data_IF_680544406828
#
_entry.id   IF_680544406828
#
_cell.length_a   1.000
_cell.length_b   1.000
_cell.length_c   1.000
_cell.angle_alpha   90.00
_cell.angle_beta   90.00
_cell.angle_gamma   90.00
#
_symmetry.space_group_name_H-M   'P 1'
#
loop_
_entity.id
_entity.type
_entity.pdbx_description
1 polymer ?
#
# COMPACT_ATOMS: atom_id res chain seq x y z
N UNK A 1 58.92 -34.18 13.32
CA UNK A 1 58.37 -33.54 14.45
C UNK A 1 57.76 -32.60 13.62
N UNK A 2 56.50 -32.11 13.78
CA UNK A 2 55.86 -30.79 13.33
C UNK A 2 55.23 -30.88 11.71
N UNK A 3 53.64 -31.49 12.49
CA UNK A 3 52.97 -31.23 11.19
C UNK A 3 52.54 -29.66 10.41
N UNK A 4 52.29 -29.53 9.56
CA UNK A 4 50.93 -28.99 8.61
C UNK A 4 50.43 -27.99 9.58
N UNK A 5 50.90 -26.57 8.96
CA UNK A 5 50.19 -24.84 8.96
C UNK A 5 49.22 -24.91 7.90
N UNK A 6 48.36 -25.97 7.63
CA UNK A 6 46.94 -25.75 7.21
C UNK A 6 45.41 -25.04 7.47
N UNK A 7 45.57 -24.54 8.26
CA UNK A 7 44.22 -23.95 7.80
C UNK A 7 43.69 -22.72 9.10
N UNK A 8 44.40 -21.57 8.48
CA UNK A 8 43.60 -20.54 8.97
C UNK A 8 42.39 -19.95 7.65
N UNK A 9 42.47 -20.45 6.99
CA UNK A 9 41.29 -20.13 5.69
C UNK A 9 39.71 -20.73 6.65
N UNK A 10 39.76 -20.62 7.97
CA UNK A 10 38.05 -20.69 7.80
C UNK A 10 37.49 -19.86 8.58
N UNK A 11 36.33 -20.39 7.98
CA UNK A 11 35.28 -19.17 7.70
C UNK A 11 34.71 -18.35 8.10
N UNK A 12 35.26 -16.88 8.17
CA UNK A 12 34.78 -15.64 8.18
C UNK A 12 33.50 -15.64 8.62
N UNK A 13 33.03 -15.63 10.51
CA UNK A 13 31.89 -15.52 10.54
C UNK A 13 31.25 -14.21 10.25
N UNK A 14 29.92 -13.75 9.96
CA UNK A 14 29.05 -12.86 9.94
C UNK A 14 29.31 -11.70 11.02
N UNK A 15 29.57 -12.09 12.22
CA UNK A 15 30.48 -11.09 13.20
C UNK A 15 31.27 -10.38 12.61
N UNK A 16 32.33 -11.28 12.10
CA UNK A 16 33.51 -10.18 11.45
C UNK A 16 33.48 -9.76 10.23
N UNK A 17 32.62 -10.17 9.10
CA UNK A 17 31.98 -9.00 8.28
C UNK A 17 31.63 -7.97 8.75
N UNK A 18 30.74 -8.02 9.36
CA UNK A 18 29.98 -7.03 10.13
C UNK A 18 31.03 -5.87 10.56
N UNK A 19 32.09 -6.45 11.36
CA UNK A 19 33.27 -5.69 11.87
C UNK A 19 33.86 -4.51 10.80
N UNK A 20 33.63 -5.24 9.30
CA UNK A 20 34.68 -4.98 8.18
C UNK A 20 33.59 -3.96 8.01
N UNK A 21 32.57 -4.23 8.10
CA UNK A 21 31.61 -3.12 7.21
C UNK A 21 31.38 -1.72 8.11
N UNK A 22 31.69 -1.99 9.31
CA UNK A 22 31.72 -1.44 10.19
C UNK A 22 33.07 0.03 9.99
N UNK A 23 34.39 -0.81 9.73
CA UNK A 23 35.23 0.46 9.52
C UNK A 23 35.27 0.62 8.39
N UNK A 24 34.50 -0.13 7.26
CA UNK A 24 34.54 0.56 5.86
C UNK A 24 33.10 2.20 5.95
N UNK A 25 32.64 1.78 6.96
CA UNK A 25 31.08 2.81 6.99
C UNK A 25 31.82 4.00 7.49
N UNK A 26 32.93 4.07 8.48
CA UNK A 26 33.32 5.09 9.51
C UNK A 26 34.37 5.81 8.48
N UNK A 27 35.21 4.91 7.83
CA UNK A 27 36.25 5.28 6.81
C UNK A 27 35.87 6.27 5.26
N UNK A 28 34.35 6.20 5.43
CA UNK A 28 34.09 6.60 4.27
C UNK A 28 33.49 8.03 4.77
N UNK A 29 32.72 7.84 6.32
CA UNK A 29 32.42 9.10 7.11
C UNK A 29 33.48 10.37 6.81
N UNK A 30 34.90 9.53 7.04
CA UNK A 30 36.04 10.46 7.40
C UNK A 30 36.35 10.89 6.77
N UNK A 31 36.60 10.33 5.00
CA UNK A 31 37.42 10.50 4.07
C UNK A 31 35.67 11.25 2.56
N UNK A 32 34.49 11.32 3.10
CA UNK A 32 33.60 11.53 2.45
C UNK A 32 33.08 10.56 1.12
N UNK A 33 34.22 10.23 0.80
CA UNK A 33 33.50 8.56 0.24
C UNK A 33 35.18 7.51 -0.37
N UNK A 34 34.75 6.46 -0.66
CA UNK A 34 35.40 5.39 -0.71
C UNK A 34 35.11 4.67 -2.09
N UNK A 35 36.24 4.26 -2.66
CA UNK A 35 36.32 3.60 -4.16
C UNK A 35 36.66 2.01 -4.21
N UNK A 36 35.58 1.29 -4.97
CA UNK A 36 35.75 -0.08 -4.82
C UNK A 36 37.31 -0.60 -4.15
N UNK A 37 38.54 -0.28 -5.03
CA UNK A 37 40.22 -0.45 -4.12
C UNK A 37 40.23 -0.41 -2.92
N UNK A 38 39.51 0.91 -1.86
CA UNK A 38 40.33 0.90 -0.79
C UNK A 38 38.82 -0.01 0.26
N UNK A 39 37.98 -0.24 -0.78
CA UNK A 39 36.86 -1.27 0.45
C UNK A 39 37.40 -2.76 0.45
N UNK A 40 38.54 -2.88 -1.00
CA UNK A 40 39.12 -4.19 -0.77
C UNK A 40 40.38 -3.97 -0.21
N UNK A 41 41.00 -2.97 0.29
CA UNK A 41 42.25 -2.72 0.99
C UNK A 41 41.86 -3.11 2.76
N UNK A 42 40.93 -2.41 3.11
CA UNK A 42 39.81 -2.48 4.29
C UNK A 42 39.69 -3.90 4.55
N UNK A 43 38.78 -4.88 3.53
CA UNK A 43 38.68 -6.03 3.62
C UNK A 43 39.80 -6.99 4.01
N UNK A 44 40.96 -6.77 3.26
CA UNK A 44 42.15 -7.56 3.03
C UNK A 44 43.07 -7.52 4.49
N UNK A 45 42.83 -5.79 4.89
CA UNK A 45 43.55 -5.32 6.00
C UNK A 45 43.03 -5.93 7.69
N UNK A 46 41.86 -6.52 7.38
CA UNK A 46 40.97 -7.34 8.31
C UNK A 46 41.18 -9.07 8.15
N UNK A 47 42.14 -9.62 7.22
CA UNK A 47 42.70 -11.04 7.17
C UNK A 47 41.80 -11.33 5.99
N UNK A 48 40.60 -11.15 5.83
CA UNK A 48 39.44 -11.62 5.08
C UNK A 48 39.80 -11.70 3.61
N UNK A 49 39.51 -12.82 2.64
CA UNK A 49 39.32 -12.75 1.66
C UNK A 49 39.01 -11.38 0.83
N UNK A 50 39.62 -10.92 -0.09
CA UNK A 50 39.45 -9.57 -0.63
C UNK A 50 38.32 -9.46 -1.52
N UNK A 51 37.86 -10.88 -1.77
CA UNK A 51 36.54 -11.15 -3.02
C UNK A 51 35.34 -10.97 -2.26
N UNK A 52 35.33 -10.67 -0.78
CA UNK A 52 34.67 -10.29 0.57
C UNK A 52 33.85 -8.77 0.11
N UNK A 53 34.38 -8.64 -0.59
CA UNK A 53 34.07 -6.90 -0.77
C UNK A 53 32.89 -6.25 -1.04
N UNK A 54 32.13 -7.54 -2.16
CA UNK A 54 30.55 -7.22 -1.71
C UNK A 54 29.63 -7.13 -0.81
N UNK A 55 30.13 -8.51 0.13
CA UNK A 55 29.19 -8.68 0.51
C UNK A 55 29.36 -7.84 2.32
N UNK A 56 30.47 -7.32 2.29
CA UNK A 56 30.09 -6.14 3.10
C UNK A 56 29.90 -5.10 2.72
N UNK A 57 29.73 -4.73 1.17
CA UNK A 57 29.02 -3.40 0.77
C UNK A 57 27.81 -3.72 1.14
N UNK A 58 27.27 -4.88 0.95
CA UNK A 58 25.69 -4.93 1.26
C UNK A 58 25.56 -4.75 3.13
N UNK A 59 26.22 -5.07 3.94
CA UNK A 59 26.20 -4.97 5.28
C UNK A 59 26.61 -3.35 5.62
N UNK A 60 27.28 -2.67 4.74
CA UNK A 60 27.06 -1.42 4.70
C UNK A 60 26.51 -0.24 4.27
N UNK A 61 25.96 -0.96 3.27
CA UNK A 61 24.70 -0.45 2.27
C UNK A 61 23.56 0.79 3.06
N UNK A 62 23.17 0.24 4.00
CA UNK A 62 22.46 1.44 4.48
C UNK A 62 22.91 2.71 5.28
N UNK A 63 24.06 2.84 5.23
CA UNK A 63 24.40 4.18 5.48
C UNK A 63 25.54 4.20 4.10
N UNK A 64 25.67 3.97 3.26
CA UNK A 64 26.14 3.96 1.87
C UNK A 64 25.46 4.17 0.49
N UNK A 65 25.65 5.39 0.25
CA UNK A 65 25.26 5.91 -1.43
C UNK A 65 25.96 5.65 -2.40
N UNK A 66 25.79 4.50 -3.85
CA UNK A 66 26.88 4.39 -4.72
C UNK A 66 26.57 5.72 -5.42
N UNK A 67 27.48 6.32 -6.15
CA UNK A 67 27.17 7.52 -6.63
C UNK A 67 28.71 7.99 -7.53
N UNK A 68 28.78 7.56 -9.41
CA UNK A 68 29.84 7.56 -10.44
C UNK A 68 30.91 6.57 -10.16
N UNK A 69 30.78 5.25 -9.38
CA UNK A 69 31.83 4.62 -8.82
C UNK A 69 32.34 4.78 -7.03
N UNK A 70 32.06 5.62 -6.76
CA UNK A 70 32.36 6.26 -5.36
C UNK A 70 31.48 6.06 -4.16
N UNK A 71 31.63 5.52 -3.33
CA UNK A 71 30.72 5.01 -2.40
C UNK A 71 30.44 6.28 -1.25
N UNK A 72 29.56 7.15 -1.02
CA UNK A 72 29.70 8.28 0.03
C UNK A 72 28.95 7.90 1.17
N UNK A 73 29.89 8.18 2.20
CA UNK A 73 28.40 8.27 3.49
C UNK A 73 27.20 8.45 3.56
N UNK A 74 26.36 8.49 3.82
CA UNK A 74 25.00 9.42 4.06
C UNK A 74 24.50 9.18 5.86
N UNK A 75 24.86 10.37 6.45
CA UNK A 75 24.45 10.32 7.82
C UNK A 75 23.00 10.26 7.83
N UNK A 76 22.81 9.23 9.26
CA UNK A 76 21.82 8.77 9.42
C UNK A 76 20.61 10.28 9.72
N UNK A 77 20.99 11.33 10.38
CA UNK A 77 20.68 12.20 10.41
C UNK A 77 20.85 13.37 10.09
N UNK A 78 20.87 13.17 8.43
CA UNK A 78 20.56 14.17 7.16
C UNK A 78 19.55 15.08 7.83
N UNK A 79 19.25 16.25 7.72
CA UNK A 79 18.17 17.07 8.06
C UNK A 79 16.79 17.15 6.96
N UNK A 80 17.48 16.54 6.01
CA UNK A 80 16.45 16.19 4.50
C UNK A 80 15.67 14.60 5.19
N UNK A 81 16.58 14.15 5.14
CA UNK A 81 15.75 12.49 5.90
C UNK A 81 14.76 12.83 7.30
N UNK A 82 15.25 13.58 8.39
CA UNK A 82 14.67 13.85 9.17
C UNK A 82 13.66 14.54 9.56
N UNK A 83 13.62 15.43 8.06
CA UNK A 83 12.38 16.14 7.43
C UNK A 83 10.92 15.70 6.71
N UNK A 84 11.94 14.90 5.85
CA UNK A 84 11.34 13.99 5.18
C UNK A 84 10.31 12.77 6.20
N UNK A 85 11.15 12.55 7.13
CA UNK A 85 10.47 11.34 8.28
C UNK A 85 9.16 11.75 8.74
N UNK A 86 9.51 12.97 9.35
CA UNK A 86 8.49 13.78 10.36
C UNK A 86 7.66 14.18 9.52
N UNK A 87 7.55 14.16 8.42
CA UNK A 87 6.69 14.90 7.38
C UNK A 87 5.32 13.38 6.94
N UNK A 88 6.23 12.38 6.83
CA UNK A 88 5.51 11.29 6.49
C UNK A 88 5.15 10.40 8.01
N UNK A 89 5.40 10.95 9.37
CA UNK A 89 4.55 10.88 10.62
C UNK A 89 3.72 11.50 10.38
N UNK A 90 3.50 12.89 10.41
CA UNK A 90 2.19 13.73 9.82
C UNK A 90 1.44 13.22 8.99
N UNK A 91 1.53 12.46 8.34
CA UNK A 91 0.53 12.75 6.80
C UNK A 91 0.03 10.74 7.44
N UNK A 92 0.91 10.03 8.33
CA UNK A 92 0.08 8.98 8.24
C UNK A 92 -1.15 9.24 9.98
N UNK A 93 -0.19 10.48 10.84
CA UNK A 93 -1.10 10.80 11.70
C UNK A 93 -2.61 11.21 10.91
N UNK A 94 -2.49 12.18 10.75
CA UNK A 94 -3.59 12.93 9.84
C UNK A 94 -4.52 11.32 9.38
N UNK A 95 -3.76 10.68 8.55
CA UNK A 95 -4.93 9.68 7.65
C UNK A 95 -5.26 9.16 8.92
N UNK A 96 -4.81 8.48 10.36
CA UNK A 96 -5.44 7.88 10.84
C UNK A 96 -6.03 8.78 11.72
N UNK A 97 -6.79 9.95 12.20
CA UNK A 97 -7.15 10.68 12.50
C UNK A 97 -8.28 10.51 11.88
N UNK A 98 -8.47 11.02 10.60
CA UNK A 98 -9.75 10.94 9.56
C UNK A 98 -9.81 9.68 9.52
N UNK A 99 -9.45 8.69 9.57
CA UNK A 99 -10.04 6.84 9.36
C UNK A 99 -10.83 7.02 10.85
N UNK A 100 -10.45 7.54 11.91
CA UNK A 100 -11.01 7.48 13.34
C UNK A 100 -12.19 8.29 13.27
N UNK A 101 -12.08 9.22 12.79
CA UNK A 101 -13.42 10.29 12.49
C UNK A 101 -14.46 9.63 11.75
N UNK A 102 -14.37 9.35 10.52
CA UNK A 102 -15.11 8.74 9.72
C UNK A 102 -16.28 6.98 10.44
N UNK A 103 -15.26 6.30 10.82
CA UNK A 103 -15.61 5.33 11.75
C UNK A 103 -16.53 5.32 12.97
N UNK A 104 -16.37 6.37 13.88
CA UNK A 104 -17.42 7.36 14.76
C UNK A 104 -18.67 7.48 13.64
N UNK A 105 -18.30 8.12 13.13
CA UNK A 105 -19.58 8.77 12.29
C UNK A 105 -20.18 7.88 11.58
N UNK A 106 -19.84 6.77 11.07
CA UNK A 106 -20.42 5.63 10.45
C UNK A 106 -21.13 5.21 11.48
N UNK A 107 -20.13 4.45 12.63
CA UNK A 107 -21.64 3.80 13.72
C UNK A 107 -22.77 4.77 14.43
N UNK A 108 -22.58 5.97 14.23
CA UNK A 108 -23.76 7.17 14.50
C UNK A 108 -24.61 7.18 13.75
N UNK A 109 -24.60 7.24 12.36
CA UNK A 109 -25.12 7.19 10.97
C UNK A 109 -25.91 5.67 10.85
N UNK A 110 -25.37 4.72 11.16
CA UNK A 110 -26.20 3.42 10.53
C UNK A 110 -26.86 2.98 11.73
N UNK A 111 -28.25 3.91 11.19
CA UNK A 111 -29.47 3.70 12.63
C UNK A 111 -30.33 2.63 12.01
N UNK A 112 -29.84 1.90 10.51
CA UNK A 112 -30.70 0.75 10.24
C UNK A 112 -29.90 -0.40 9.78
N UNK A 113 -29.72 -1.20 11.07
CA UNK A 113 -29.20 -2.81 10.68
C UNK A 113 -27.81 -2.93 10.21
N UNK A 114 -27.56 -3.80 11.36
CA UNK A 114 -26.21 -5.21 10.96
C UNK A 114 -26.36 -5.78 10.05
N UNK A 115 -27.26 -5.96 8.93
CA UNK A 115 -27.52 -7.04 7.91
C UNK A 115 -27.15 -5.88 6.64
N UNK A 116 -26.87 -4.84 6.38
CA UNK A 116 -25.86 -3.84 5.32
C UNK A 116 -24.35 -4.44 4.74
N UNK A 117 -24.21 -4.77 4.08
CA UNK A 117 -22.61 -5.07 3.45
C UNK A 117 -22.30 -4.42 2.34
N UNK A 118 -21.16 -3.93 2.65
CA UNK A 118 -20.48 -2.96 1.24
C UNK A 118 -20.36 -3.78 0.52
N UNK A 119 -21.15 -3.24 -1.07
CA UNK A 119 -21.18 -4.25 -2.39
C UNK A 119 -20.75 -2.94 -2.99
N UNK A 120 -19.52 -2.94 -3.74
CA UNK A 120 -19.08 -2.18 -4.86
C UNK A 120 -18.78 -2.63 -5.74
N UNK A 121 -19.41 -3.13 -6.78
CA UNK A 121 -19.69 -3.21 -8.48
C UNK A 121 -20.30 -2.86 -9.01
N UNK A 122 -19.81 -2.26 -10.30
CA UNK A 122 -20.77 -2.01 -11.23
C UNK A 122 -21.71 -2.54 -12.14
N UNK A 123 -22.83 -2.08 -12.04
CA UNK A 123 -24.14 -2.67 -12.74
C UNK A 123 -24.80 -2.04 -13.89
N UNK A 124 -25.91 -2.50 -14.62
CA UNK A 124 -26.44 -2.04 -15.42
C UNK A 124 -27.71 -1.32 -14.89
N UNK A 125 -28.53 -0.39 -15.12
CA UNK A 125 -29.55 0.04 -14.58
C UNK A 125 -30.75 0.50 -15.43
N UNK A 126 -31.49 0.10 -15.94
CA UNK A 126 -32.91 0.35 -16.90
C UNK A 126 -33.99 1.14 -16.08
N UNK A 127 -34.62 1.99 -16.98
CA UNK A 127 -35.49 2.94 -16.86
C UNK A 127 -36.59 2.42 -17.23
N UNK A 128 -37.93 2.94 -16.65
CA UNK A 128 -39.36 2.41 -17.28
C UNK A 128 -39.09 2.72 -18.74
N UNK A 129 -38.63 3.72 -19.30
CA UNK A 129 -38.83 4.27 -20.62
C UNK A 129 -37.65 3.47 -21.23
N UNK A 130 -36.81 2.98 -21.17
CA UNK A 130 -36.12 1.92 -21.46
C UNK A 130 -34.55 2.43 -22.18
N UNK A 131 -34.30 3.84 -20.78
CA UNK A 131 -32.75 4.20 -21.17
C UNK A 131 -32.10 3.22 -20.07
N UNK A 132 -30.81 2.73 -20.36
CA UNK A 132 -29.71 1.88 -19.22
C UNK A 132 -28.90 2.74 -19.27
N UNK A 133 -27.95 2.85 -18.09
CA UNK A 133 -27.21 3.44 -16.90
C UNK A 133 -26.07 2.51 -16.66
N UNK A 134 -24.55 2.80 -16.70
CA UNK A 134 -23.95 2.23 -15.82
C UNK A 134 -23.68 2.87 -14.89
N UNK A 135 -23.62 2.16 -12.91
CA UNK A 135 -23.96 2.67 -12.33
C UNK A 135 -22.80 2.02 -10.80
N UNK A 136 -22.88 2.47 -10.18
CA UNK A 136 -21.72 1.59 -9.20
C UNK A 136 -22.18 1.53 -7.72
N UNK A 137 -23.13 0.25 -7.19
CA UNK A 137 -23.27 -0.26 -5.73
C UNK A 137 -22.58 0.39 -5.11
N UNK A 138 -23.24 0.84 -3.61
CA UNK A 138 -22.53 1.21 -2.61
C UNK A 138 -22.62 0.14 -1.35
N UNK A 139 -23.47 -0.27 -0.83
CA UNK A 139 -23.92 -1.91 -0.35
C UNK A 139 -25.10 -2.31 -0.65
N UNK A 140 -25.58 -3.38 0.22
CA UNK A 140 -26.38 -4.34 -0.32
C UNK A 140 -26.94 -5.35 0.98
N UNK A 141 -28.38 -5.30 1.54
CA UNK A 141 -28.82 -6.09 2.16
C UNK A 141 -29.82 -6.96 1.58
N UNK A 142 -30.73 -7.69 2.49
CA UNK A 142 -31.71 -9.10 2.05
C UNK A 142 -32.48 -8.00 1.06
N UNK A 143 -33.01 -6.90 1.79
CA UNK A 143 -34.33 -5.86 1.65
C UNK A 143 -34.06 -4.54 0.44
N UNK A 144 -33.03 -4.34 0.22
CA UNK A 144 -32.42 -2.98 -0.51
C UNK A 144 -31.02 -3.16 -0.93
N UNK A 145 -30.74 -1.88 -1.58
CA UNK A 145 -29.53 -1.74 -2.53
C UNK A 145 -29.19 -0.16 -2.57
N UNK A 146 -28.13 0.50 -2.71
CA UNK A 146 -27.78 1.57 -2.51
C UNK A 146 -26.77 1.74 -3.76
N UNK A 147 -27.32 2.65 -4.50
CA UNK A 147 -26.48 2.73 -6.02
C UNK A 147 -25.95 3.77 -6.26
N UNK A 148 -24.89 4.46 -6.95
CA UNK A 148 -23.95 5.91 -7.14
C UNK A 148 -23.87 5.97 -8.21
N UNK A 149 -24.33 6.96 -9.18
CA UNK A 149 -24.61 7.78 -10.32
C UNK A 149 -24.86 9.00 -10.79
N UNK A 150 -25.04 9.43 -12.06
CA UNK A 150 -24.90 10.47 -12.62
C UNK A 150 -26.41 10.73 -12.54
N UNK A 151 -27.37 10.07 -12.00
CA UNK A 151 -28.45 10.63 -12.02
C UNK A 151 -29.46 10.70 -10.57
N UNK A 152 -30.33 10.89 -10.53
CA UNK A 152 -31.50 10.96 -9.46
C UNK A 152 -32.41 10.07 -10.48
N UNK A 153 -32.52 8.72 -9.83
CA UNK A 153 -34.17 8.39 -9.93
C UNK A 153 -35.36 7.82 -8.69
N UNK A 154 -35.18 9.13 -8.22
CA UNK A 154 -36.44 9.24 -7.24
C UNK A 154 -37.80 8.74 -7.54
N UNK A 155 -38.25 7.92 -6.87
CA UNK A 155 -39.47 7.06 -7.25
C UNK A 155 -39.51 6.42 -8.38
N UNK A 156 -38.92 5.88 -9.30
CA UNK A 156 -38.90 4.87 -10.30
C UNK A 156 -38.39 3.48 -9.92
N UNK A 157 -39.05 2.89 -10.97
CA UNK A 157 -38.40 1.43 -10.79
C UNK A 157 -37.66 1.39 -11.83
N UNK A 158 -36.68 0.70 -11.39
CA UNK A 158 -34.96 0.31 -12.04
C UNK A 158 -35.22 -1.26 -12.40
N UNK A 159 -34.74 -2.00 -13.45
CA UNK A 159 -34.15 -3.07 -13.83
C UNK A 159 -32.53 -2.84 -13.12
N UNK A 160 -32.03 -3.64 -12.51
CA UNK A 160 -30.81 -3.41 -11.98
C UNK A 160 -30.33 -4.88 -12.03
N UNK A 161 -29.06 -4.79 -13.10
CA UNK A 161 -28.54 -6.74 -13.55
C UNK A 161 -27.16 -6.34 -12.87
N UNK A 162 -27.22 -6.97 -11.76
CA UNK A 162 -26.10 -7.32 -10.68
C UNK A 162 -24.95 -8.40 -11.67
N UNK A 163 -23.59 -8.49 -11.88
CA UNK A 163 -23.00 -9.65 -12.41
C UNK A 163 -22.91 -10.42 -11.65
N UNK A 164 -22.40 -11.32 -12.32
CA UNK A 164 -22.16 -12.46 -11.60
C UNK A 164 -20.61 -13.21 -11.93
N UNK A 165 -19.56 -13.23 -11.30
CA UNK A 165 -18.15 -13.68 -11.38
C UNK A 165 -18.54 -15.09 -11.91
N UNK A 166 -19.45 -16.12 -11.56
CA UNK A 166 -18.90 -17.57 -11.51
C UNK A 166 -20.38 -18.14 -12.18
N UNK A 167 -21.16 -17.51 -12.70
CA UNK A 167 -22.90 -18.02 -12.69
C UNK A 167 -23.43 -16.72 -13.16
N UNK A 168 -25.06 -16.95 -13.38
CA UNK A 168 -25.55 -15.69 -14.29
C UNK A 168 -25.66 -14.55 -13.55
N UNK A 169 -26.13 -13.30 -14.26
CA UNK A 169 -26.22 -12.05 -13.73
C UNK A 169 -27.07 -12.43 -13.27
N UNK A 170 -27.92 -11.46 -12.00
CA UNK A 170 -28.73 -11.44 -11.79
C UNK A 170 -29.60 -10.19 -11.73
N UNK A 171 -30.61 -10.29 -12.01
CA UNK A 171 -31.91 -9.06 -12.46
C UNK A 171 -32.62 -8.76 -11.20
N UNK A 172 -32.79 -7.59 -10.93
CA UNK A 172 -33.52 -7.33 -9.81
C UNK A 172 -34.60 -6.05 -10.18
N UNK A 173 -35.92 -5.87 -10.50
CA UNK A 173 -36.41 -4.68 -10.01
C UNK A 173 -36.69 -4.18 -8.74
N UNK A 174 -36.14 -2.84 -8.80
CA UNK A 174 -35.76 -1.86 -7.41
C UNK A 174 -36.85 -0.68 -7.43
N UNK A 175 -36.96 -0.24 -6.72
CA UNK A 175 -38.07 1.10 -6.64
C UNK A 175 -37.24 1.80 -5.28
N UNK A 176 -36.61 3.14 -6.41
CA UNK A 176 -35.84 3.79 -5.65
C UNK A 176 -36.56 4.78 -4.74
N UNK A 177 -36.55 4.67 -3.29
CA UNK A 177 -36.97 5.24 -2.50
C UNK A 177 -36.53 6.79 -1.96
N UNK A 178 -35.18 7.12 -2.33
CA UNK A 178 -34.67 8.57 -1.94
C UNK A 178 -33.81 8.69 -3.18
N UNK A 179 -33.33 10.07 -2.94
CA UNK A 179 -32.03 10.44 -4.01
C UNK A 179 -31.61 11.17 -2.73
N UNK A 180 -30.20 11.22 -3.26
CA UNK A 180 -29.01 12.60 -2.39
C UNK A 180 -28.25 12.96 -3.81
N UNK A 181 -27.98 14.21 -3.70
CA UNK A 181 -27.12 14.49 -4.23
C UNK A 181 -25.91 14.50 -3.55
N UNK A 182 -24.85 13.59 -3.67
CA UNK A 182 -23.29 14.12 -2.81
C UNK A 182 -21.72 14.37 -3.67
N UNK A 183 -22.24 15.03 -4.56
CA UNK A 183 -21.11 15.57 -5.35
C UNK A 183 -21.94 15.99 -6.62
N UNK A 184 -21.01 17.04 -7.51
CA UNK A 184 -21.31 17.28 -8.92
C UNK A 184 -21.96 16.73 -9.41
N UNK A 185 -23.15 16.28 -10.05
CA UNK A 185 -23.74 15.31 -10.68
C UNK A 185 -23.46 14.07 -10.28
N UNK A 186 -23.08 13.97 -9.05
CA UNK A 186 -23.36 12.19 -8.21
C UNK A 186 -24.56 12.15 -7.39
N UNK A 187 -24.99 11.24 -7.23
CA UNK A 187 -26.25 10.80 -6.91
C UNK A 187 -26.45 9.55 -6.05
N UNK A 188 -26.51 9.49 -4.68
CA UNK A 188 -26.96 8.26 -4.34
C UNK A 188 -28.17 8.40 -4.53
N UNK A 189 -28.48 6.85 -5.05
CA UNK A 189 -29.84 6.41 -4.78
C UNK A 189 -30.02 5.18 -3.79
N UNK A 190 -31.18 5.53 -2.90
CA UNK A 190 -31.38 4.33 -2.35
C UNK A 190 -33.16 3.54 -2.55
N UNK A 191 -32.53 1.95 -2.71
CA UNK A 191 -33.89 1.40 -3.35
C UNK A 191 -34.33 0.08 -2.59
N UNK A 192 -35.03 -0.33 -2.38
CA UNK A 192 -35.45 -1.48 -2.30
C UNK A 192 -36.19 -2.83 -3.58
N UNK A 193 -35.56 -3.99 -3.25
CA UNK A 193 -35.62 -5.27 -4.07
C UNK A 193 -37.52 -5.37 -4.50
N UNK A 194 -38.10 -5.46 -5.20
CA UNK A 194 -39.84 -5.76 -5.46
C UNK A 194 -39.44 -6.65 -6.32
N UNK A 195 -38.75 -7.61 -7.38
CA UNK A 195 -39.08 -8.37 -7.67
C UNK A 195 -37.76 -9.36 -8.20
N UNK A 196 -37.37 -10.23 -8.23
CA UNK A 196 -35.98 -10.99 -9.01
C UNK A 196 -36.50 -11.61 -10.26
N UNK A 197 -35.88 -10.76 -11.92
CA UNK A 197 -36.59 -11.25 -13.26
C UNK A 197 -35.33 -12.53 -13.50
N UNK A 198 -35.96 -13.52 -13.89
CA UNK A 198 -35.69 -15.06 -14.48
C UNK A 198 -35.11 -14.61 -15.94
#
# INVERSE_FOLDING_TARGET
>A
MTLSVKNDAAAMNLIDLQRVADAVTRRAAEQGYLLPRQVREEVASAGADPGLWKDVLKLASPHLVQRKGRYYYVSPASPQRESAERRTQAIQQAVHELVVEYRQAAELQERREVDRISFIQPVTVETSDGETWRVLTKDISASGIRLLGCRGFLGQKLRVTVPSVEGPHRTFVVRILWTCMVGDDLYENGGSFVELVG
#
